data_IF_990085137961
#
_entry.id   IF_990085137961
#
_cell.length_a   1.000
_cell.length_b   1.000
_cell.length_c   1.000
_cell.angle_alpha   90.00
_cell.angle_beta   90.00
_cell.angle_gamma   90.00
#
_symmetry.space_group_name_H-M   'P 1'
#
loop_
_entity.id
_entity.type
_entity.pdbx_description
1 polymer ?
#
# COMPACT_ATOMS: atom_id res chain seq x y z
N UNK A 1 -12.53 11.67 7.75
CA UNK A 1 -13.09 10.40 8.80
C UNK A 1 -13.24 9.36 7.73
N UNK A 2 -13.30 8.19 8.22
CA UNK A 2 -12.94 6.90 8.05
C UNK A 2 -14.33 6.44 7.06
N UNK A 3 -14.60 6.47 5.88
CA UNK A 3 -16.03 5.91 5.39
C UNK A 3 -15.81 4.43 6.46
N UNK A 4 -17.48 4.09 6.49
CA UNK A 4 -17.64 2.68 6.94
C UNK A 4 -17.93 1.85 5.76
N UNK A 5 -17.99 2.06 4.44
CA UNK A 5 -17.86 1.52 3.36
C UNK A 5 -16.53 0.96 3.19
N UNK A 6 -15.69 2.03 2.39
CA UNK A 6 -14.55 1.79 2.64
C UNK A 6 -13.49 0.45 3.55
N UNK A 7 -14.24 0.80 5.08
CA UNK A 7 -13.99 -0.30 5.82
C UNK A 7 -14.51 -1.43 5.67
N UNK A 8 -15.20 -1.85 5.12
CA UNK A 8 -16.36 -2.84 4.45
C UNK A 8 -15.39 -3.58 3.54
N UNK A 9 -14.68 -3.22 2.65
CA UNK A 9 -14.64 -3.28 0.70
C UNK A 9 -13.13 -3.88 1.17
N UNK A 10 -12.45 -2.75 2.24
CA UNK A 10 -10.75 -3.37 2.89
C UNK A 10 -11.25 -4.61 3.75
N UNK A 11 -12.39 -5.03 4.25
CA UNK A 11 -11.93 -6.76 5.00
C UNK A 11 -12.69 -7.17 3.88
N UNK A 12 -12.89 -7.07 2.70
CA UNK A 12 -13.31 -7.86 1.71
C UNK A 12 -11.79 -8.10 0.87
N UNK A 13 -11.17 -6.91 0.32
CA UNK A 13 -9.99 -7.16 -0.42
C UNK A 13 -8.93 -8.19 0.91
N UNK A 14 -9.13 -8.02 2.07
CA UNK A 14 -8.31 -8.84 2.45
C UNK A 14 -8.49 -10.39 2.81
N UNK A 15 -9.96 -10.70 2.39
CA UNK A 15 -9.92 -12.12 2.22
C UNK A 15 -9.55 -12.89 0.58
N UNK A 16 -9.52 -12.36 0.01
CA UNK A 16 -9.45 -12.20 -1.70
C UNK A 16 -8.32 -11.27 -2.10
N UNK A 17 -7.06 -11.19 -2.10
CA UNK A 17 -5.80 -10.39 -2.37
C UNK A 17 -5.47 -11.01 -3.43
N UNK A 18 -4.76 -10.27 -4.45
CA UNK A 18 -4.37 -10.43 -5.57
C UNK A 18 -2.81 -11.40 -5.61
N UNK A 19 -2.68 -11.94 -6.28
CA UNK A 19 -1.21 -12.37 -6.54
C UNK A 19 -0.23 -11.91 -6.08
N UNK A 20 0.08 -10.98 -6.63
CA UNK A 20 1.23 -9.56 -6.23
C UNK A 20 0.91 -9.10 -4.51
N UNK A 21 -0.35 -8.72 -4.63
CA UNK A 21 -0.90 -8.49 -2.97
C UNK A 21 -0.16 -9.45 -2.12
N UNK A 22 -0.19 -11.03 -2.32
CA UNK A 22 -0.06 -11.83 -1.34
C UNK A 22 1.25 -12.61 -1.27
N UNK A 23 1.80 -11.88 -2.23
CA UNK A 23 3.31 -12.25 -2.44
C UNK A 23 4.60 -11.09 -1.23
N UNK A 24 3.86 -9.96 -2.05
CA UNK A 24 4.26 -8.58 -0.83
C UNK A 24 3.97 -8.72 0.17
N UNK A 25 2.74 -9.06 0.63
CA UNK A 25 2.19 -9.43 2.08
C UNK A 25 2.89 -10.03 2.84
N UNK A 26 3.17 -11.50 2.65
CA UNK A 26 4.50 -12.28 3.05
C UNK A 26 5.83 -11.80 3.26
N UNK A 27 6.27 -10.90 2.00
CA UNK A 27 7.59 -10.42 2.67
C UNK A 27 7.97 -9.36 3.82
N UNK A 28 6.66 -8.91 3.95
CA UNK A 28 6.68 -7.65 4.52
C UNK A 28 5.92 -7.46 6.25
N UNK A 29 4.60 -8.60 6.08
CA UNK A 29 4.37 -8.98 7.05
C UNK A 29 5.46 -9.50 8.82
N UNK A 30 4.29 -9.73 10.03
CA UNK A 30 5.24 -9.63 11.24
C UNK A 30 5.97 -8.96 11.58
N UNK A 31 6.67 -8.50 10.79
CA UNK A 31 7.99 -7.01 10.84
C UNK A 31 9.19 -7.58 10.57
N UNK A 32 8.45 -8.67 9.44
CA UNK A 32 9.75 -8.92 8.89
C UNK A 32 10.60 -8.69 7.90
N UNK A 33 10.06 -7.23 7.68
CA UNK A 33 10.89 -6.42 6.65
C UNK A 33 11.76 -4.80 7.72
N UNK A 34 12.81 -4.84 7.86
CA UNK A 34 13.61 -4.01 8.72
C UNK A 34 12.63 -3.53 10.15
N UNK A 35 12.37 -4.59 10.47
CA UNK A 35 11.62 -4.29 11.80
C UNK A 35 10.05 -3.92 11.88
N UNK A 36 10.24 -3.21 10.86
CA UNK A 36 8.42 -2.56 10.49
C UNK A 36 7.29 -3.35 10.75
N UNK A 37 6.39 -2.27 11.04
CA UNK A 37 4.89 -3.15 11.05
C UNK A 37 4.08 -2.61 10.05
N UNK A 38 3.80 -3.19 8.75
CA UNK A 38 3.00 -2.95 7.74
C UNK A 38 1.36 -4.24 7.99
N UNK A 39 0.61 -3.35 7.46
CA UNK A 39 -1.07 -3.36 7.44
C UNK A 39 -1.31 -3.66 6.04
N UNK A 40 -2.22 -4.85 5.74
CA UNK A 40 -2.36 -4.98 4.60
C UNK A 40 -3.80 -4.38 4.43
N UNK A 41 -4.59 -3.55 3.63
CA UNK A 41 -5.43 -3.03 2.64
C UNK A 41 -6.36 -2.12 3.69
N UNK A 42 -5.55 -0.90 4.18
CA UNK A 42 -5.70 0.30 5.32
C UNK A 42 -6.46 0.58 4.81
N UNK A 43 -7.37 1.50 5.50
CA UNK A 43 -8.24 2.70 5.21
C UNK A 43 -7.58 4.03 6.05
N UNK A 44 -6.82 4.98 4.98
CA UNK A 44 -6.55 6.39 5.16
C UNK A 44 -7.55 7.31 5.04
N UNK A 45 -7.98 7.71 5.77
CA UNK A 45 -9.06 9.25 4.96
C UNK A 45 -9.91 8.60 3.87
N UNK A 46 -10.52 7.51 3.90
CA UNK A 46 -11.36 6.88 2.39
C UNK A 46 -10.88 6.60 1.33
N UNK A 47 -9.73 6.36 1.78
CA UNK A 47 -8.54 5.66 0.89
C UNK A 47 -7.84 4.25 0.89
N UNK A 48 -7.80 3.13 0.52
CA UNK A 48 -7.86 2.06 0.68
C UNK A 48 -6.34 1.92 0.29
N UNK A 49 -5.20 1.47 1.11
CA UNK A 49 -4.03 1.47 0.65
C UNK A 49 -3.27 -0.26 0.30
N UNK A 50 -2.60 -0.75 -0.27
CA UNK A 50 -2.29 -2.11 -0.41
C UNK A 50 -1.43 -2.99 1.20
N UNK A 51 -0.61 -1.75 1.26
CA UNK A 51 0.16 -1.94 1.81
C UNK A 51 0.45 -0.59 2.79
N UNK A 52 0.33 -0.59 4.44
CA UNK A 52 0.71 0.79 4.95
C UNK A 52 1.31 0.03 6.32
N UNK A 53 2.50 1.20 6.06
CA UNK A 53 3.50 1.24 7.60
C UNK A 53 2.93 2.62 8.55
N UNK A 54 2.45 2.80 9.46
CA UNK A 54 1.68 3.84 10.36
C UNK A 54 3.51 4.45 10.79
N UNK A 55 4.14 4.31 11.43
CA UNK A 55 5.76 4.62 11.69
C UNK A 55 6.25 5.58 11.13
N UNK A 56 6.15 5.18 9.63
CA UNK A 56 6.86 6.04 8.62
C UNK A 56 5.82 6.30 7.62
N UNK A 57 4.77 6.57 7.96
CA UNK A 57 3.30 7.27 7.11
C UNK A 57 3.68 6.84 5.61
N UNK A 58 3.96 5.45 5.30
CA UNK A 58 3.96 4.84 4.04
C UNK A 58 3.32 4.07 3.52
N UNK A 59 2.58 4.27 2.54
CA UNK A 59 1.68 3.62 1.23
C UNK A 59 2.67 2.83 0.28
N UNK A 60 2.47 1.41 0.27
CA UNK A 60 2.98 0.82 -0.40
C UNK A 60 1.80 0.14 -1.35
N UNK A 61 1.59 0.69 -2.61
CA UNK A 61 0.57 0.27 -3.69
C UNK A 61 0.75 -0.21 -4.37
N UNK A 62 0.87 -1.28 -5.45
CA UNK A 62 0.70 -2.81 -6.40
C UNK A 62 0.02 -1.85 -8.01
N UNK A 63 0.85 -0.67 -8.26
CA UNK A 63 -0.13 -0.41 -9.39
C UNK A 63 0.15 -1.87 -10.36
N UNK A 64 -1.37 -2.07 -10.59
CA UNK A 64 -1.88 -2.96 -12.09
C UNK A 64 -2.25 -1.95 -12.54
N UNK A 65 -2.60 -1.74 -13.75
CA UNK A 65 -3.02 -0.88 -14.32
C UNK A 65 -4.68 -1.07 -14.20
N UNK A 66 -5.87 -0.16 -14.19
CA UNK A 66 -6.86 -0.41 -13.37
C UNK A 66 -7.45 -0.15 -12.27
N UNK A 67 -6.45 0.82 -11.54
CA UNK A 67 -7.30 1.93 -10.90
C UNK A 67 -8.43 2.27 -11.21
N UNK A 68 -9.38 2.06 -11.97
CA UNK A 68 -10.52 2.94 -12.02
C UNK A 68 -10.91 3.28 -10.91
N UNK A 69 -10.25 4.15 -10.50
CA UNK A 69 -11.34 5.27 -9.62
C UNK A 69 -12.24 5.77 -10.35
N UNK A 70 -13.24 5.35 -9.93
CA UNK A 70 -14.82 5.70 -10.78
C UNK A 70 -14.82 7.61 -10.29
N UNK A 71 -15.00 8.18 -11.28
CA UNK A 71 -15.01 9.81 -10.42
C UNK A 71 -15.98 10.06 -9.32
N UNK A 72 -16.80 9.28 -8.73
CA UNK A 72 -17.33 9.84 -7.46
C UNK A 72 -16.42 9.44 -6.38
N UNK A 73 -15.22 8.85 -6.81
CA UNK A 73 -14.45 8.44 -5.43
C UNK A 73 -13.17 9.82 -5.16
N UNK A 74 -13.82 10.61 -6.01
CA UNK A 74 -12.56 11.87 -5.99
C UNK A 74 -12.24 13.11 -5.23
N UNK A 75 -13.24 12.63 -3.74
CA UNK A 75 -12.28 13.12 -2.72
C UNK A 75 -10.89 12.56 -1.83
N UNK A 76 -10.28 12.08 -2.40
CA UNK A 76 -9.24 11.71 -1.54
C UNK A 76 -7.84 11.31 -2.75
N UNK A 77 -7.64 12.17 -3.30
CA UNK A 77 -6.74 11.78 -4.33
C UNK A 77 -5.32 11.67 -3.47
N UNK A 78 -4.59 10.80 -3.99
CA UNK A 78 -3.27 10.65 -3.75
C UNK A 78 -2.51 12.25 -3.07
N UNK A 79 -2.80 13.12 -4.16
CA UNK A 79 -2.03 14.55 -3.87
C UNK A 79 -2.55 14.89 -2.35
N UNK A 80 -3.45 15.06 -2.09
CA UNK A 80 -3.99 15.50 -0.30
C UNK A 80 -3.36 14.37 0.32
N UNK A 81 -3.46 12.92 0.39
CA UNK A 81 -2.67 12.39 0.75
C UNK A 81 -0.85 12.69 1.38
N UNK A 82 -0.12 13.23 0.26
CA UNK A 82 0.58 13.95 0.29
C UNK A 82 1.09 14.76 1.19
N UNK A 83 0.14 15.99 0.83
CA UNK A 83 0.57 16.80 1.42
C UNK A 83 -0.20 16.55 3.21
N UNK A 84 -0.69 15.90 3.86
CA UNK A 84 -1.00 15.20 4.94
C UNK A 84 0.22 14.33 5.74
N UNK A 85 1.50 14.09 4.59
CA UNK A 85 2.60 13.27 4.72
C UNK A 85 2.43 12.28 4.68
N UNK A 86 1.80 11.35 3.81
CA UNK A 86 1.64 10.37 3.18
C UNK A 86 2.72 10.35 2.81
N UNK A 87 3.84 9.27 2.44
CA UNK A 87 4.61 8.84 1.30
C UNK A 87 4.40 7.67 0.59
N UNK A 88 4.39 7.72 -0.55
CA UNK A 88 4.15 6.72 -1.73
C UNK A 88 5.19 6.14 -2.35
N UNK A 89 5.18 4.69 -2.62
CA UNK A 89 6.33 3.78 -3.21
C UNK A 89 5.00 2.58 -3.73
N UNK A 90 5.38 2.85 -5.33
CA UNK A 90 4.28 2.36 -6.11
C UNK A 90 5.45 1.55 -6.63
N UNK A 91 5.00 0.17 -6.67
CA UNK A 91 5.26 -1.03 -7.43
C UNK A 91 4.95 -1.34 -8.79
N UNK A 92 4.95 -1.83 -9.63
CA UNK A 92 4.29 -2.74 -10.78
C UNK A 92 3.91 -4.04 -10.60
N UNK A 93 3.01 -4.45 -10.50
CA UNK A 93 2.40 -5.71 -10.60
C UNK A 93 3.40 -7.40 -11.07
N UNK A 94 4.29 -6.95 -12.39
CA UNK A 94 5.19 -7.33 -12.59
C UNK A 94 6.09 -7.30 -11.86
N UNK A 95 7.01 -6.50 -11.69
CA UNK A 95 8.14 -6.14 -10.69
C UNK A 95 8.04 -7.08 -9.29
N UNK A 96 6.83 -7.00 -8.30
CA UNK A 96 6.30 -7.90 -7.09
C UNK A 96 6.49 -9.54 -7.74
N UNK A 97 5.73 -9.54 -8.93
CA UNK A 97 5.77 -11.05 -9.33
C UNK A 97 6.99 -11.78 -9.56
N UNK A 98 7.55 -11.01 -10.46
CA UNK A 98 9.17 -11.37 -10.98
C UNK A 98 10.25 -11.39 -10.58
N UNK A 99 10.67 -9.77 -9.70
CA UNK A 99 11.66 -9.64 -9.50
C UNK A 99 11.54 -8.89 -7.95
N UNK A 100 10.63 -9.70 -7.30
CA UNK A 100 10.62 -9.37 -5.55
C UNK A 100 11.82 -8.68 -4.51
N UNK A 101 12.82 -9.77 -5.02
CA UNK A 101 14.38 -9.27 -4.33
C UNK A 101 15.05 -8.15 -4.65
N UNK A 102 14.80 -7.50 -6.13
CA UNK A 102 14.88 -5.99 -6.45
C UNK A 102 13.89 -4.98 -5.81
N UNK A 103 12.55 -5.21 -5.76
CA UNK A 103 11.41 -4.49 -4.94
C UNK A 103 11.39 -4.25 -3.77
N UNK A 104 12.05 -5.57 -3.19
CA UNK A 104 12.53 -5.44 -1.23
C UNK A 104 13.44 -4.73 -1.28
N UNK A 105 14.57 -4.82 -1.96
CA UNK A 105 16.16 -3.44 -1.95
C UNK A 105 15.68 -2.22 -2.24
N UNK A 106 14.96 -1.85 -3.60
CA UNK A 106 14.55 -0.66 -3.86
C UNK A 106 13.83 0.16 -2.71
N UNK A 107 12.92 -0.80 -2.07
CA UNK A 107 11.85 -0.07 -1.04
C UNK A 107 12.75 -0.11 0.26
N UNK A 108 13.79 -0.82 0.70
CA UNK A 108 14.90 -0.98 1.28
C UNK A 108 15.70 0.75 1.28
N UNK A 109 16.39 0.67 0.58
CA UNK A 109 16.73 1.96 0.08
C UNK A 109 15.90 3.26 0.34
N UNK A 110 14.82 2.97 -0.23
CA UNK A 110 14.17 4.32 -0.17
C UNK A 110 13.65 4.74 1.58
N UNK A 111 13.00 3.37 2.38
CA UNK A 111 12.92 4.30 3.34
C UNK A 111 14.40 4.70 4.13
N UNK A 112 15.22 4.01 3.99
CA UNK A 112 16.71 4.90 4.72
C UNK A 112 17.06 6.09 4.01
N UNK A 113 16.41 6.67 3.13
CA UNK A 113 16.13 8.07 2.36
C UNK A 113 15.56 8.60 3.23
N UNK A 114 14.32 8.13 3.62
CA UNK A 114 13.34 9.02 4.41
C UNK A 114 13.88 9.72 5.95
N UNK A 115 15.44 9.60 6.06
CA UNK A 115 16.02 9.42 7.33
C UNK A 115 16.53 11.02 6.99
#
# INVERSE_FOLDING_TARGET
MQSPEKIHLARQFRREPTKSEKILWQALRRKNFLGFKFRRQHVVEGYIIDLYCHKLKLAVEIDGQVHIQTAEDDQYRPQILERKGLIFFRISVQEVEEKLDEVLKNLESFIKNLS
#
